data_IF_521993597948
#
_entry.id   IF_521993597948
#
_cell.length_a   1.000
_cell.length_b   1.000
_cell.length_c   1.000
_cell.angle_alpha   90.00
_cell.angle_beta   90.00
_cell.angle_gamma   90.00
#
_symmetry.space_group_name_H-M   'P 1'
#
loop_
_entity.id
_entity.type
_entity.pdbx_description
1 polymer ?
#
# COMPACT_ATOMS: atom_id res chain seq x y z
N UNK A 1 -17.06 13.67 6.16
CA UNK A 1 -16.79 13.27 5.87
C UNK A 1 -15.42 12.80 5.30
N UNK A 2 -15.03 13.39 5.80
CA UNK A 2 -14.21 13.30 5.08
C UNK A 2 -13.10 12.39 5.83
N UNK A 3 -13.42 11.04 5.98
CA UNK A 3 -12.59 9.93 6.57
C UNK A 3 -12.95 9.73 4.92
N UNK A 4 -13.62 9.52 4.88
CA UNK A 4 -13.61 8.70 3.41
C UNK A 4 -12.82 9.30 2.29
N UNK A 5 -12.25 10.48 2.17
CA UNK A 5 -11.59 11.35 1.30
C UNK A 5 -9.93 10.99 1.67
N UNK A 6 -9.31 10.33 2.55
CA UNK A 6 -8.36 9.49 2.25
C UNK A 6 -8.33 8.13 1.70
N UNK A 7 -9.08 7.79 1.65
CA UNK A 7 -9.17 6.64 0.43
C UNK A 7 -9.36 6.91 -1.25
N UNK A 8 -9.38 7.67 -1.67
CA UNK A 8 -9.58 7.74 -2.92
C UNK A 8 -8.46 7.37 -3.69
N UNK A 9 -9.15 7.08 -5.19
CA UNK A 9 -8.16 6.43 -5.99
C UNK A 9 -6.80 7.10 -5.97
N UNK A 10 -7.05 8.40 -6.33
CA UNK A 10 -5.41 9.52 -6.21
C UNK A 10 -4.78 8.75 -4.90
N UNK A 11 -4.79 8.82 -3.89
CA UNK A 11 -4.21 8.41 -2.75
C UNK A 11 -3.76 6.80 -2.97
N UNK A 12 -4.60 6.21 -3.54
CA UNK A 12 -4.35 4.69 -3.72
C UNK A 12 -3.11 4.95 -4.68
N UNK A 13 -2.89 5.46 -5.51
CA UNK A 13 -2.44 5.64 -6.77
C UNK A 13 -0.92 5.91 -6.40
N UNK A 14 -0.59 7.20 -5.59
CA UNK A 14 -0.08 7.49 -4.57
C UNK A 14 0.70 6.67 -3.93
N UNK A 15 0.07 6.01 -3.05
CA UNK A 15 0.69 4.86 -2.49
C UNK A 15 1.21 3.61 -3.00
N UNK A 16 1.14 3.34 -3.97
CA UNK A 16 1.19 2.39 -4.98
C UNK A 16 2.25 2.71 -5.93
N UNK A 17 2.61 4.08 -5.92
CA UNK A 17 3.92 4.71 -6.97
C UNK A 17 5.15 4.28 -5.43
N UNK A 18 4.91 4.45 -4.07
CA UNK A 18 5.57 4.63 -3.27
C UNK A 18 6.09 3.32 -3.21
N UNK A 19 4.81 2.64 -2.93
CA UNK A 19 5.59 1.07 -2.53
C UNK A 19 6.57 0.54 -3.82
N UNK A 20 6.42 1.10 -5.16
CA UNK A 20 7.06 0.43 -6.07
C UNK A 20 8.10 0.60 -5.98
N UNK A 21 8.10 2.41 -5.69
CA UNK A 21 9.53 2.98 -5.90
C UNK A 21 10.41 2.40 -4.64
N UNK A 22 10.04 2.20 -3.64
CA UNK A 22 10.87 1.05 -2.56
C UNK A 22 11.15 0.28 -2.40
N UNK A 23 10.34 -0.42 -3.13
CA UNK A 23 10.62 -2.48 -3.07
C UNK A 23 11.48 -2.28 -4.45
N UNK A 24 12.12 -1.50 -5.39
CA UNK A 24 12.64 -1.84 -6.20
C UNK A 24 12.48 -2.84 -7.24
N UNK A 25 11.66 -3.42 -7.10
CA UNK A 25 11.74 -4.58 -8.22
C UNK A 25 9.87 -4.75 -8.33
N UNK A 26 9.67 -5.70 -9.38
CA UNK A 26 8.51 -5.89 -9.85
C UNK A 26 7.52 -6.38 -8.67
N UNK A 27 6.24 -6.22 -8.67
CA UNK A 27 5.42 -6.29 -7.40
C UNK A 27 3.82 -6.49 -7.84
N UNK A 28 2.72 -7.40 -7.52
CA UNK A 28 1.52 -7.57 -7.50
C UNK A 28 1.04 -7.08 -7.18
N UNK A 29 -0.71 -6.85 -7.54
CA UNK A 29 -1.52 -6.01 -6.66
C UNK A 29 -2.06 -6.86 -5.43
N UNK A 30 -2.02 -7.90 -5.60
CA UNK A 30 -2.30 -8.69 -4.03
C UNK A 30 -0.84 -8.46 -2.88
N UNK A 31 0.36 -8.48 -3.52
CA UNK A 31 1.38 -7.91 -2.55
C UNK A 31 1.30 -6.45 -1.81
N UNK A 32 0.85 -5.75 -3.21
CA UNK A 32 1.21 -4.56 -2.64
C UNK A 32 -0.13 -4.08 -1.98
N UNK A 33 -1.21 -4.94 -1.93
CA UNK A 33 -2.44 -4.31 -1.67
C UNK A 33 -2.28 -4.69 -0.01
N UNK A 34 -1.67 -5.75 0.46
CA UNK A 34 -1.25 -6.24 1.55
C UNK A 34 -0.31 -5.21 2.20
N UNK A 35 1.10 -4.63 1.21
CA UNK A 35 1.70 -3.77 1.82
C UNK A 35 1.03 -2.56 2.36
N UNK A 36 0.12 -2.01 1.40
CA UNK A 36 -0.78 -0.78 1.32
C UNK A 36 -1.73 -1.20 3.15
N UNK A 37 -2.12 -1.64 2.98
CA UNK A 37 -3.19 -2.49 4.50
C UNK A 37 -1.92 -1.88 5.74
N UNK A 38 -0.90 -2.55 5.76
CA UNK A 38 -0.17 -2.49 6.52
C UNK A 38 0.43 -0.94 6.70
N UNK A 39 0.64 -0.86 5.64
CA UNK A 39 1.51 0.93 5.65
C UNK A 39 0.41 1.74 6.30
N UNK A 40 -1.22 1.74 5.62
CA UNK A 40 -1.75 3.13 6.20
C UNK A 40 -1.98 2.58 7.59
N UNK A 41 -2.03 1.53 8.26
CA UNK A 41 -2.43 0.90 9.69
C UNK A 41 -0.92 0.85 10.63
N UNK A 42 -0.05 0.89 9.97
CA UNK A 42 1.26 1.39 10.74
C UNK A 42 1.12 0.69 12.38
N UNK A 43 0.61 2.18 12.81
CA UNK A 43 0.56 1.60 14.47
C UNK A 43 0.19 0.62 15.00
N UNK A 44 -0.66 0.28 14.35
CA UNK A 44 -1.81 -1.12 15.19
C UNK A 44 -0.40 -2.65 14.82
N UNK A 45 0.26 -2.32 13.28
CA UNK A 45 0.91 -3.41 13.29
C UNK A 45 2.34 -3.36 14.23
N UNK A 46 2.81 -1.46 14.58
CA UNK A 46 3.79 -1.63 15.13
C UNK A 46 5.13 -1.62 14.22
N UNK A 47 4.50 -0.67 13.65
CA UNK A 47 5.39 0.11 12.08
C UNK A 47 5.80 1.18 12.31
N UNK A 48 5.01 2.18 12.90
CA UNK A 48 4.75 3.61 12.57
C UNK A 48 4.71 3.97 14.13
N UNK A 49 4.64 5.14 14.21
CA UNK A 49 4.20 6.14 15.72
C UNK A 49 2.45 6.40 15.47
N UNK A 50 1.83 6.13 14.41
CA UNK A 50 0.45 6.73 14.23
C UNK A 50 -0.08 5.50 12.87
N UNK A 51 -1.34 5.99 12.58
CA UNK A 51 -1.77 5.15 11.62
C UNK A 51 -2.02 6.36 10.36
N UNK A 52 -1.55 6.20 9.18
CA UNK A 52 -1.79 7.34 8.28
C UNK A 52 -3.31 7.85 8.10
N UNK A 53 -4.21 6.83 8.10
CA UNK A 53 -5.67 7.30 7.96
C UNK A 53 -6.33 7.21 9.33
N UNK A 54 -5.83 7.30 10.35
CA UNK A 54 -6.13 8.12 11.85
C UNK A 54 -6.33 6.22 12.39
N UNK A 55 -7.36 6.17 13.67
CA UNK A 55 -7.31 4.97 14.37
C UNK A 55 -8.89 4.34 14.12
N UNK A 56 -8.84 3.30 13.58
CA UNK A 56 -9.99 3.18 13.19
C UNK A 56 -9.97 1.60 13.56
N UNK A 57 -10.71 0.44 13.31
CA UNK A 57 -10.57 -0.92 13.63
C UNK A 57 -10.45 -1.69 12.52
N UNK A 58 -9.15 -2.33 12.67
CA UNK A 58 -9.13 -3.16 11.11
C UNK A 58 -9.75 -4.27 11.10
N UNK A 59 -10.12 -4.97 10.18
CA UNK A 59 -10.68 -5.90 10.01
C UNK A 59 -9.98 -6.94 8.62
N UNK A 60 -10.31 -8.20 8.73
CA UNK A 60 -10.29 -8.77 7.38
C UNK A 60 -10.58 -8.17 6.30
N UNK A 61 -11.40 -7.70 6.25
CA UNK A 61 -12.48 -7.27 4.99
C UNK A 61 -12.19 -6.15 4.40
N UNK A 62 -10.70 -5.87 5.14
CA UNK A 62 -10.26 -3.92 4.70
C UNK A 62 -8.95 -4.62 3.82
N UNK A 63 -8.36 -6.12 4.07
CA UNK A 63 -7.47 -6.20 3.16
C UNK A 63 -8.01 -6.42 1.57
N UNK A 64 -9.09 -7.04 1.69
CA UNK A 64 -9.82 -7.01 0.40
C UNK A 64 -10.18 -5.63 0.06
N UNK A 65 -10.83 -5.12 0.50
CA UNK A 65 -10.88 -3.77 0.01
C UNK A 65 -9.84 -2.79 -0.51
N UNK A 66 -8.46 -2.43 0.09
CA UNK A 66 -7.42 -2.18 0.03
C UNK A 66 -6.90 -2.80 -1.42
N UNK A 67 -6.50 -4.02 -1.65
CA UNK A 67 -6.34 -4.61 -2.69
C UNK A 67 -7.02 -4.66 -3.78
N UNK A 68 -8.82 -4.50 -3.74
CA UNK A 68 -9.07 -3.61 -4.89
C UNK A 68 -9.08 -2.93 -5.43
N UNK A 69 -8.59 -1.81 -4.51
CA UNK A 69 -8.41 -0.42 -4.60
C UNK A 69 -7.44 -0.46 -5.22
N UNK A 70 -5.93 -1.06 -4.69
CA UNK A 70 -4.98 -1.23 -5.60
C UNK A 70 -4.43 -1.37 -6.58
N UNK A 71 -5.46 -2.67 -7.09
CA UNK A 71 -5.19 -2.70 -8.34
C UNK A 71 -6.03 -2.07 -9.63
N UNK A 72 -7.25 -1.49 -9.25
CA UNK A 72 -7.52 -0.25 -9.86
C UNK A 72 -6.80 0.81 -10.08
N UNK A 73 -5.94 0.98 -8.83
CA UNK A 73 -5.14 2.30 -9.26
C UNK A 73 -3.96 2.03 -9.92
N UNK A 74 -3.52 0.92 -10.13
CA UNK A 74 -2.23 0.02 -10.92
C UNK A 74 -2.58 0.04 -11.91
N UNK A 75 -3.91 -0.34 -12.51
CA UNK A 75 -4.14 -0.18 -13.46
C UNK A 75 -4.22 1.25 -13.96
N UNK A 76 -5.11 2.29 -13.65
CA UNK A 76 -4.64 3.61 -13.96
C UNK A 76 -3.31 3.92 -13.83
N UNK A 77 -2.45 3.67 -12.99
CA UNK A 77 -1.29 3.93 -13.20
C UNK A 77 -0.38 3.62 -14.67
N UNK A 78 -0.82 2.38 -14.73
CA UNK A 78 -0.35 1.58 -16.24
C UNK A 78 -0.58 2.74 -17.38
N UNK A 79 -2.19 2.90 -17.36
CA UNK A 79 -2.95 3.80 -18.19
C UNK A 79 -2.17 4.83 -18.75
N UNK A 80 -1.41 5.80 -16.95
CA UNK A 80 -1.19 6.92 -17.42
C UNK A 80 0.39 6.86 -17.39
N UNK A 81 1.13 5.77 -17.88
CA UNK A 81 2.32 5.70 -18.10
C UNK A 81 3.36 5.34 -16.84
N UNK A 82 2.53 5.65 -15.78
CA UNK A 82 3.64 5.80 -14.32
C UNK A 82 4.23 4.08 -14.24
N UNK A 83 3.53 3.08 -14.38
CA UNK A 83 3.58 1.96 -14.61
C UNK A 83 3.30 0.63 -15.28
N UNK A 84 4.26 0.09 -15.59
CA UNK A 84 4.67 -1.38 -16.42
C UNK A 84 3.76 -2.72 -15.82
N UNK A 85 2.80 -3.44 -16.47
CA UNK A 85 2.36 -3.99 -16.08
C UNK A 85 3.08 -5.29 -16.81
N UNK A 86 3.59 -6.67 -15.92
CA UNK A 86 3.94 -7.51 -16.49
C UNK A 86 3.20 -8.81 -16.86
N UNK A 87 2.50 -8.87 -17.98
CA UNK A 87 1.05 -9.82 -17.65
C UNK A 87 1.73 -11.54 -17.97
N UNK A 88 3.24 -12.28 -18.04
CA UNK A 88 4.00 -12.75 -18.22
C UNK A 88 4.16 -13.20 -17.04
N UNK A 89 4.14 -12.86 -15.94
CA UNK A 89 4.23 -13.25 -14.89
C UNK A 89 2.96 -13.37 -13.60
N UNK A 90 2.86 -14.67 -13.23
CA UNK A 90 2.34 -15.00 -12.65
C UNK A 90 1.94 -15.16 -10.68
N UNK A 91 0.96 -14.07 -10.19
CA UNK A 91 0.40 -13.76 -10.67
C UNK A 91 1.21 -11.80 -11.58
N UNK A 92 0.26 -11.55 -12.22
CA UNK A 92 1.01 -10.23 -13.52
C UNK A 92 1.61 -9.23 -12.40
N UNK A 93 2.42 -8.74 -13.03
CA UNK A 93 3.14 -7.77 -12.11
C UNK A 93 3.18 -6.60 -12.18
N UNK A 94 3.65 -5.11 -11.58
CA UNK A 94 3.72 -4.15 -11.83
C UNK A 94 5.18 -3.50 -11.88
N UNK A 95 5.72 -2.79 -12.77
CA UNK A 95 6.79 -2.59 -12.20
C UNK A 95 7.17 -0.58 -12.37
N UNK A 96 7.65 -0.20 -11.55
CA UNK A 96 7.70 1.59 -11.92
C UNK A 96 8.57 2.06 -13.13
N UNK A 97 7.79 3.17 -13.74
CA UNK A 97 8.68 3.09 -14.57
C UNK A 97 9.63 4.52 -14.49
N UNK A 98 10.82 5.36 -15.30
CA UNK A 98 11.00 6.31 -15.20
C UNK A 98 9.77 7.68 -14.77
N UNK A 99 9.23 7.56 -15.61
CA UNK A 99 8.24 9.34 -15.57
C UNK A 99 7.39 8.42 -13.82
N UNK A 100 6.85 7.79 -13.55
CA UNK A 100 6.81 7.21 -12.38
C UNK A 100 7.71 7.50 -11.47
N UNK A 101 8.82 7.23 -11.41
CA UNK A 101 10.02 7.55 -10.19
C UNK A 101 10.03 9.05 -10.28
N UNK A 102 9.74 9.97 -11.27
CA UNK A 102 10.06 10.99 -11.34
C UNK A 102 9.19 11.72 -10.07
N UNK A 103 7.40 11.04 -10.94
CA UNK A 103 6.37 11.63 -10.15
C UNK A 103 6.88 11.61 -8.11
N UNK A 104 7.33 10.40 -7.76
CA UNK A 104 7.61 10.03 -6.25
C UNK A 104 8.73 11.31 -6.09
N UNK A 105 10.09 11.29 -6.39
CA UNK A 105 10.96 12.14 -6.75
C UNK A 105 9.89 13.58 -6.36
N UNK A 106 9.25 14.17 -6.88
CA UNK A 106 8.72 15.29 -6.91
C UNK A 106 7.77 15.67 -6.19
N UNK A 107 7.06 14.61 -5.20
CA UNK A 107 6.31 14.26 -3.98
C UNK A 107 6.84 15.73 -3.19
N UNK A 108 5.77 16.56 -2.32
CA UNK A 108 6.37 17.72 -1.38
C UNK A 108 5.36 17.94 -0.50
N UNK A 109 4.32 17.61 -0.52
CA UNK A 109 3.27 17.39 0.43
C UNK A 109 3.46 16.69 1.85
N UNK A 110 3.35 17.09 2.93
CA UNK A 110 3.74 16.55 4.10
C UNK A 110 2.82 15.05 4.11
N UNK A 111 1.66 14.70 3.64
CA UNK A 111 1.45 13.45 3.53
C UNK A 111 1.88 12.83 3.23
N UNK A 112 2.48 13.34 1.78
CA UNK A 112 3.51 12.25 0.81
C UNK A 112 4.49 11.93 1.63
N UNK A 113 5.15 12.76 2.44
CA UNK A 113 6.57 12.82 3.25
C UNK A 113 6.32 11.63 4.55
N UNK A 114 4.66 11.63 5.20
CA UNK A 114 4.84 11.18 5.93
C UNK A 114 4.35 9.27 5.50
N UNK A 115 3.82 9.53 3.93
CA UNK A 115 3.70 8.23 3.62
C UNK A 115 5.17 7.35 2.90
N UNK A 116 6.08 8.03 2.39
CA UNK A 116 6.92 7.86 2.26
C UNK A 116 8.16 7.16 3.51
N UNK A 117 7.69 7.71 4.79
CA UNK A 117 8.66 7.46 5.70
C UNK A 117 7.78 5.86 6.11
N UNK A 118 6.56 5.70 6.41
CA UNK A 118 6.05 4.80 6.73
C UNK A 118 5.90 3.77 5.98
N UNK A 119 6.07 4.10 4.42
CA UNK A 119 5.80 2.98 3.67
C UNK A 119 7.62 1.62 3.76
N UNK A 120 8.53 3.16 4.05
CA UNK A 120 10.05 2.34 4.10
C UNK A 120 10.11 1.86 5.28
N UNK A 121 9.40 1.77 6.62
CA UNK A 121 9.41 1.48 7.87
C UNK A 121 8.89 0.23 7.49
N UNK A 122 7.79 -0.19 6.75
CA UNK A 122 6.98 -1.04 6.46
C UNK A 122 7.83 -2.43 5.75
N UNK A 123 8.30 -2.09 4.47
CA UNK A 123 8.87 -2.69 3.66
C UNK A 123 10.36 -3.59 4.77
N UNK A 124 10.62 -2.89 5.38
CA UNK A 124 12.18 -3.55 6.25
C UNK A 124 11.66 -3.79 6.62
N UNK A 125 10.46 -4.32 7.68
CA UNK A 125 10.20 -4.74 8.56
C UNK A 125 9.38 -6.00 8.22
N UNK A 126 8.54 -6.06 6.73
CA UNK A 126 7.65 -7.04 6.58
C UNK A 126 7.89 -7.25 5.02
N UNK A 127 8.72 -6.15 4.31
CA UNK A 127 9.26 -6.22 2.66
C UNK A 127 9.72 -8.05 2.23
N UNK A 128 10.38 -8.52 3.29
CA UNK A 128 10.46 -10.14 2.80
C UNK A 128 9.57 -11.05 3.09
N UNK A 129 8.72 -10.74 2.99
CA UNK A 129 7.72 -11.96 3.45
C UNK A 129 6.97 -11.73 2.31
N UNK A 130 6.29 -12.99 2.02
CA UNK A 130 5.26 -13.44 0.93
C UNK A 130 3.80 -12.73 1.11
N UNK A 131 3.43 -12.41 -0.05
CA UNK A 131 1.75 -11.89 -0.23
C UNK A 131 0.86 -13.20 1.56
N UNK A 132 1.21 -14.27 1.17
CA UNK A 132 0.58 -15.01 2.08
C UNK A 132 0.59 -14.97 3.39
N UNK A 133 2.04 -14.69 3.65
CA UNK A 133 2.87 -14.24 5.33
C UNK A 133 1.58 -13.04 5.47
N UNK A 134 2.04 -12.03 4.87
CA UNK A 134 1.54 -10.54 5.39
C UNK A 134 -0.43 -10.66 5.66
N UNK A 135 -0.85 -11.52 4.65
CA UNK A 135 -2.06 -11.59 4.92
C UNK A 135 -2.30 -12.39 5.74
N UNK A 136 -1.62 -13.44 6.78
CA UNK A 136 -1.67 -14.08 7.90
C UNK A 136 -1.27 -13.27 9.04
N UNK A 137 -0.38 -11.96 8.92
CA UNK A 137 -0.16 -10.99 10.18
C UNK A 137 -1.51 -10.21 10.38
N UNK A 138 -2.13 -9.74 9.10
CA UNK A 138 -2.88 -8.43 9.14
C UNK A 138 -4.05 -9.74 9.41
N UNK A 139 -4.57 -10.49 9.22
CA UNK A 139 -5.54 -11.52 9.92
C UNK A 139 -5.76 -11.43 11.49
N UNK A 140 -4.36 -11.74 12.41
CA UNK A 140 -4.20 -12.40 12.97
C UNK A 140 -3.72 -11.20 13.92
N UNK A 141 -4.02 -9.68 13.49
CA UNK A 141 -4.38 -8.38 14.54
C UNK A 141 -6.12 -8.31 14.66
N UNK A 142 -6.11 -8.82 15.63
CA UNK A 142 -7.82 -8.38 15.89
C UNK A 142 -7.92 -7.28 16.75
N UNK A 143 -8.53 -6.08 15.79
CA UNK A 143 -9.43 -5.19 16.95
C UNK A 143 -10.05 -5.13 18.04
N UNK A 144 -9.41 -4.19 19.03
CA UNK A 144 -9.72 -4.84 20.66
C UNK A 144 -11.16 -4.98 20.57
N UNK A 145 -11.90 -4.02 20.07
CA UNK A 145 -13.62 -3.97 20.15
C UNK A 145 -14.28 -5.15 19.60
N UNK A 146 -13.08 -6.02 19.03
CA UNK A 146 -13.91 -7.17 18.57
C UNK A 146 -13.42 -8.65 19.37
N UNK A 147 -12.87 -8.49 19.96
CA UNK A 147 -12.31 -9.42 20.93
C UNK A 147 -13.43 -9.99 22.22
N UNK A 148 -14.48 -8.94 22.29
CA UNK A 148 -15.21 -8.77 23.53
C UNK A 148 -16.30 -8.96 23.29
#
# INVERSE_FOLDING_TARGET
MRATSLDTSFEAELRGLILLFLLGDAADADYLGALDTITVNAHTFGVGAENLNGTHRLASAELHTRTVLMTQALQHLAIQGFVTLQPDRSPAAFTITAEGESVVNHFRSRYAGQLFDTALETIERVGDLSTSELAQIIRSVTPEGETR
#
